data_IF_578108209439
#
_entry.id   IF_578108209439
#
_cell.length_a   1.000
_cell.length_b   1.000
_cell.length_c   1.000
_cell.angle_alpha   90.00
_cell.angle_beta   90.00
_cell.angle_gamma   90.00
#
_symmetry.space_group_name_H-M   'P 1'
#
loop_
_entity.id
_entity.type
_entity.pdbx_description
1 polymer ?
#
# COMPACT_ATOMS: atom_id res chain seq x y z
N UNK A 1 -50.91 29.91 20.54
CA UNK A 1 -51.27 29.54 21.61
C UNK A 1 -50.70 27.86 21.94
N UNK A 2 -49.56 28.14 22.77
CA UNK A 2 -48.99 27.65 24.08
C UNK A 2 -47.64 27.73 24.28
N UNK A 3 -47.03 28.87 24.62
CA UNK A 3 -45.82 28.97 25.46
C UNK A 3 -46.40 28.62 26.97
N UNK A 4 -45.85 27.92 28.11
CA UNK A 4 -45.62 27.83 29.18
C UNK A 4 -45.60 26.44 29.76
N UNK A 5 -44.78 25.88 29.98
CA UNK A 5 -44.35 24.64 31.25
C UNK A 5 -43.01 24.71 31.18
N UNK A 6 -42.03 25.63 31.43
CA UNK A 6 -40.43 25.43 32.15
C UNK A 6 -39.94 26.31 32.89
N UNK A 7 -40.85 26.03 34.15
CA UNK A 7 -39.62 26.26 35.58
C UNK A 7 -40.69 26.17 36.75
N UNK A 8 -39.77 24.87 37.32
CA UNK A 8 -39.65 24.90 38.68
C UNK A 8 -39.04 23.41 38.72
N UNK A 9 -38.26 22.95 38.55
CA UNK A 9 -37.04 21.93 39.34
C UNK A 9 -35.17 22.71 38.78
N UNK A 10 -35.36 23.25 39.57
CA UNK A 10 -33.73 24.35 40.13
C UNK A 10 -33.85 25.17 41.73
N UNK A 11 -34.26 23.97 42.58
CA UNK A 11 -33.79 24.48 43.63
C UNK A 11 -33.60 23.14 44.65
N UNK A 12 -32.81 22.27 44.35
CA UNK A 12 -33.11 20.87 45.66
C UNK A 12 -31.63 19.98 45.39
N UNK A 13 -30.76 20.29 44.70
CA UNK A 13 -29.21 19.39 44.49
C UNK A 13 -28.37 20.38 44.61
N UNK A 14 -27.74 21.16 46.03
CA UNK A 14 -26.67 21.33 45.92
C UNK A 14 -25.80 21.82 47.72
N UNK A 15 -26.33 19.95 47.94
CA UNK A 15 -25.55 19.99 49.15
C UNK A 15 -25.57 18.24 49.21
N UNK A 16 -25.15 17.68 48.54
CA UNK A 16 -24.73 16.26 48.81
C UNK A 16 -23.09 15.38 47.27
N UNK A 17 -22.71 16.88 47.20
CA UNK A 17 -21.39 17.20 46.38
C UNK A 17 -19.95 17.01 46.87
N UNK A 18 -20.05 17.08 48.02
CA UNK A 18 -18.92 17.56 49.03
C UNK A 18 -18.31 16.05 49.47
N UNK A 19 -18.66 15.10 49.69
CA UNK A 19 -18.34 13.52 49.94
C UNK A 19 -17.88 12.32 48.96
N UNK A 20 -18.24 12.94 47.72
CA UNK A 20 -17.68 11.68 46.65
C UNK A 20 -16.69 12.14 45.88
N UNK A 21 -15.95 13.26 45.31
CA UNK A 21 -14.73 13.96 45.04
C UNK A 21 -13.53 13.42 45.88
N UNK A 22 -13.62 12.65 46.90
CA UNK A 22 -12.26 11.84 47.78
C UNK A 22 -12.17 10.50 46.99
N UNK A 23 -13.21 9.67 46.48
CA UNK A 23 -12.99 8.03 46.23
C UNK A 23 -12.72 8.24 44.53
N UNK A 24 -13.60 9.32 43.72
CA UNK A 24 -13.03 9.37 42.49
C UNK A 24 -11.79 9.30 42.09
N UNK A 25 -11.04 10.48 42.83
CA UNK A 25 -9.89 10.87 42.73
C UNK A 25 -9.14 9.45 42.52
N UNK A 26 -9.24 8.66 43.70
CA UNK A 26 -7.98 7.46 44.14
C UNK A 26 -8.88 6.30 43.21
N UNK A 27 -9.98 5.74 42.45
CA UNK A 27 -10.62 5.39 41.54
C UNK A 27 -9.61 5.63 40.36
N UNK A 28 -9.64 6.78 39.43
CA UNK A 28 -9.31 7.28 38.72
C UNK A 28 -7.47 7.10 38.54
N UNK A 29 -6.64 7.83 39.51
CA UNK A 29 -5.65 7.41 39.60
C UNK A 29 -4.99 5.66 39.32
N UNK A 30 -5.75 4.82 40.31
CA UNK A 30 -5.56 3.91 40.05
C UNK A 30 -6.13 3.01 38.55
N UNK A 31 -7.10 3.81 38.12
CA UNK A 31 -7.16 3.23 36.45
C UNK A 31 -6.32 3.71 35.51
N UNK A 32 -5.69 4.97 35.95
CA UNK A 32 -4.50 5.57 35.15
C UNK A 32 -3.06 4.25 34.97
N UNK A 33 -2.99 4.05 36.31
CA UNK A 33 -2.26 3.52 36.91
C UNK A 33 -1.88 2.10 35.71
N UNK A 34 -3.15 0.97 35.71
CA UNK A 34 -3.61 -0.04 34.99
C UNK A 34 -3.25 0.21 33.90
N UNK A 35 -3.73 1.22 32.85
CA UNK A 35 -3.84 1.22 31.51
C UNK A 35 -2.47 1.52 30.96
N UNK A 36 -1.78 2.25 31.92
CA UNK A 36 -0.20 2.61 31.53
C UNK A 36 0.54 1.42 31.26
N UNK A 37 0.07 0.23 32.35
CA UNK A 37 0.86 -1.08 32.55
C UNK A 37 0.39 -1.92 31.76
N UNK A 38 -1.28 -1.95 31.07
CA UNK A 38 -1.19 -2.32 29.95
C UNK A 38 -1.20 -2.73 29.04
N UNK A 39 -0.44 -1.04 28.34
CA UNK A 39 -0.31 -0.73 26.69
C UNK A 39 1.23 -1.11 27.43
N UNK A 40 1.94 -0.52 28.10
CA UNK A 40 3.63 -0.79 27.68
C UNK A 40 3.77 -2.26 27.62
N UNK A 41 3.08 -3.23 28.23
CA UNK A 41 3.37 -4.37 28.20
C UNK A 41 2.87 -5.17 26.69
N UNK A 42 1.52 -4.67 26.47
CA UNK A 42 0.91 -5.21 25.02
C UNK A 42 2.00 -4.44 24.20
N UNK A 43 2.52 -3.15 23.53
CA UNK A 43 3.62 -2.91 23.22
C UNK A 43 4.66 -3.42 23.12
N UNK A 44 5.50 -4.06 24.18
CA UNK A 44 6.86 -4.17 24.53
C UNK A 44 6.16 -5.84 23.86
N UNK A 45 5.17 -6.66 24.47
CA UNK A 45 5.08 -8.07 23.77
C UNK A 45 5.03 -7.54 22.22
N UNK A 46 3.91 -6.84 21.59
CA UNK A 46 4.57 -6.62 20.39
C UNK A 46 5.62 -6.68 18.94
N UNK A 47 6.55 -5.69 20.38
CA UNK A 47 7.70 -5.78 19.67
C UNK A 47 8.37 -6.68 20.10
N UNK A 48 8.73 -7.92 20.57
CA UNK A 48 9.30 -9.23 20.89
C UNK A 48 9.04 -9.87 20.22
N UNK A 49 7.49 -10.00 19.81
CA UNK A 49 7.24 -10.81 18.93
C UNK A 49 7.49 -10.47 16.89
N UNK A 50 7.68 -9.30 17.05
CA UNK A 50 8.20 -8.84 15.39
C UNK A 50 9.66 -8.88 15.51
N UNK A 51 10.31 -8.63 16.50
CA UNK A 51 11.86 -8.96 16.53
C UNK A 51 11.91 -10.64 16.34
N UNK A 52 11.03 -11.28 16.95
CA UNK A 52 11.37 -12.97 16.26
C UNK A 52 10.65 -13.66 15.38
N UNK A 53 9.98 -13.00 14.42
CA UNK A 53 9.62 -13.53 13.18
C UNK A 53 10.98 -13.58 12.88
N UNK A 54 11.25 -14.92 12.79
CA UNK A 54 12.70 -15.71 11.45
C UNK A 54 11.81 -15.74 10.35
N UNK A 55 11.84 -14.41 9.22
CA UNK A 55 11.83 -14.45 8.54
C UNK A 55 12.44 -15.74 7.54
N UNK A 56 11.90 -16.75 6.74
CA UNK A 56 12.88 -17.71 6.66
C UNK A 56 13.46 -17.29 4.85
N UNK A 57 14.99 -17.47 5.22
CA UNK A 57 15.62 -16.81 3.81
C UNK A 57 15.06 -17.37 2.51
N UNK A 58 14.83 -16.83 1.36
CA UNK A 58 14.58 -17.08 0.63
C UNK A 58 15.54 -17.76 -0.39
N UNK A 59 14.84 -19.35 -0.86
CA UNK A 59 15.67 -20.04 -1.43
C UNK A 59 16.62 -19.63 -2.14
N UNK A 60 17.62 -19.27 -2.02
CA UNK A 60 18.79 -18.60 -3.47
C UNK A 60 18.39 -19.65 -4.64
N UNK A 61 17.80 -19.58 -5.99
CA UNK A 61 17.98 -20.02 -7.16
C UNK A 61 18.69 -18.86 -8.50
N UNK A 62 19.81 -19.64 -8.74
CA UNK A 62 20.71 -18.60 -9.45
C UNK A 62 19.34 -18.45 -10.71
N UNK A 63 19.44 -17.19 -11.22
CA UNK A 63 18.33 -16.39 -11.95
C UNK A 63 18.16 -16.64 -13.59
N UNK A 64 19.29 -17.62 -13.85
CA UNK A 64 19.23 -18.12 -15.58
C UNK A 64 18.22 -19.48 -14.88
N UNK A 65 18.20 -20.48 -14.14
CA UNK A 65 17.22 -21.47 -13.99
C UNK A 65 15.69 -21.07 -13.20
N UNK A 66 15.48 -19.48 -13.48
CA UNK A 66 14.00 -19.11 -13.59
C UNK A 66 13.13 -19.31 -14.19
N UNK A 67 11.75 -19.61 -14.24
CA UNK A 67 11.01 -19.59 -14.99
C UNK A 67 9.83 -18.28 -14.72
N UNK A 68 9.81 -17.64 -15.57
CA UNK A 68 9.08 -16.22 -15.13
C UNK A 68 7.71 -16.29 -15.88
N UNK A 69 6.55 -16.40 -15.39
CA UNK A 69 5.16 -15.57 -15.77
C UNK A 69 5.19 -13.77 -16.42
N UNK A 70 5.09 -14.04 -17.07
CA UNK A 70 4.94 -12.45 -17.91
C UNK A 70 3.19 -11.93 -17.54
N UNK A 71 2.98 -11.16 -16.37
CA UNK A 71 1.79 -10.51 -15.98
C UNK A 71 1.55 -9.48 -16.60
N UNK A 72 0.53 -8.71 -17.85
CA UNK A 72 -0.31 -7.89 -18.13
C UNK A 72 -1.47 -7.29 -17.19
N UNK A 73 -0.91 -6.44 -15.74
CA UNK A 73 -2.24 -6.93 -14.33
C UNK A 73 -3.32 -5.92 -15.40
N UNK A 74 -3.40 -4.96 -16.37
CA UNK A 74 -5.01 -4.59 -16.86
C UNK A 74 -5.85 -5.96 -17.16
N UNK A 75 -5.41 -6.56 -17.61
CA UNK A 75 -6.20 -7.90 -18.01
C UNK A 75 -6.00 -9.39 -17.22
N UNK A 76 -5.43 -9.23 -16.23
CA UNK A 76 -5.02 -10.97 -15.50
C UNK A 76 -5.97 -10.88 -14.67
N UNK A 77 -6.74 -9.99 -13.13
CA UNK A 77 -7.39 -9.94 -12.25
C UNK A 77 -8.25 -8.89 -11.85
N UNK A 78 -9.05 -8.73 -11.51
CA UNK A 78 -10.05 -7.60 -11.06
C UNK A 78 -10.23 -8.21 -9.72
N UNK A 79 -9.22 -6.87 -8.59
CA UNK A 79 -9.43 -7.26 -7.57
C UNK A 79 -10.59 -6.73 -6.45
N UNK A 80 -11.18 -5.35 -6.93
CA UNK A 80 -11.75 -4.97 -6.67
C UNK A 80 -13.12 -4.59 -7.43
N UNK A 81 -13.63 -5.22 -8.77
CA UNK A 81 -14.89 -5.08 -8.97
C UNK A 81 -15.04 -4.28 -10.12
N UNK A 82 -14.42 -3.40 -10.60
CA UNK A 82 -14.38 -2.43 -11.79
C UNK A 82 -14.27 -2.67 -13.11
N UNK A 83 -13.55 -3.91 -13.18
CA UNK A 83 -14.15 -4.29 -14.83
C UNK A 83 -12.15 -4.72 -15.19
N UNK A 84 -11.26 -3.93 -14.31
CA UNK A 84 -9.69 -3.59 -14.29
C UNK A 84 -8.78 -4.79 -14.02
N UNK A 85 -8.30 -4.99 -13.93
CA UNK A 85 -7.02 -5.93 -13.39
C UNK A 85 -6.22 -5.50 -12.25
N UNK A 86 -5.88 -5.57 -10.85
CA UNK A 86 -5.06 -4.59 -10.30
C UNK A 86 -3.90 -5.53 -9.76
N UNK A 87 -3.47 -5.08 -8.47
CA UNK A 87 -2.24 -5.30 -7.73
C UNK A 87 -2.88 -6.03 -6.50
N UNK A 88 -4.34 -5.51 -6.29
CA UNK A 88 -4.79 -6.68 -5.43
C UNK A 88 -5.29 -8.23 -6.20
N UNK A 89 -5.70 -8.17 -6.81
CA UNK A 89 -6.24 -8.92 -7.62
C UNK A 89 -5.07 -9.74 -8.10
N UNK A 90 -3.87 -9.51 -8.40
CA UNK A 90 -2.32 -9.88 -8.79
C UNK A 90 -2.27 -10.93 -7.88
N UNK A 91 -2.23 -9.66 -6.15
CA UNK A 91 -1.91 -10.45 -4.98
C UNK A 91 -2.55 -12.14 -4.99
N UNK A 92 -4.06 -11.77 -4.61
CA UNK A 92 -4.87 -12.83 -4.66
C UNK A 92 -4.29 -13.90 -5.73
N UNK A 93 -3.94 -14.08 -6.63
CA UNK A 93 -3.67 -15.62 -7.49
C UNK A 93 -2.43 -15.59 -7.39
N UNK A 94 -1.81 -14.97 -6.82
CA UNK A 94 -0.39 -15.71 -6.91
C UNK A 94 -0.29 -17.25 -6.59
N UNK A 95 -1.01 -17.69 -5.72
CA UNK A 95 -1.48 -19.14 -5.33
C UNK A 95 -1.04 -19.92 -6.81
N UNK A 96 -1.58 -19.22 -7.83
CA UNK A 96 -1.76 -19.62 -9.31
C UNK A 96 -0.99 -19.79 -9.70
N UNK A 97 0.07 -18.74 -9.56
CA UNK A 97 1.54 -18.88 -10.61
C UNK A 97 2.52 -19.78 -9.53
N UNK A 98 2.54 -19.68 -7.77
CA UNK A 98 3.54 -20.55 -7.07
C UNK A 98 2.63 -20.39 -5.75
N UNK A 99 2.45 -21.52 -5.14
CA UNK A 99 2.32 -21.13 -3.81
C UNK A 99 3.00 -21.37 -2.89
N UNK A 100 4.62 -21.14 -3.29
CA UNK A 100 5.45 -21.35 -2.39
C UNK A 100 6.07 -22.59 -1.65
N UNK A 101 4.98 -24.02 -2.30
CA UNK A 101 5.25 -25.74 -1.84
C UNK A 101 5.76 -26.14 -3.01
N UNK A 102 7.12 -26.88 -2.84
CA UNK A 102 7.62 -27.52 -4.20
C UNK A 102 7.15 -28.68 -4.06
N UNK A 103 6.01 -29.11 -3.59
CA UNK A 103 5.64 -30.51 -3.22
C UNK A 103 4.19 -30.09 -3.74
N UNK A 104 3.26 -29.70 -3.88
CA UNK A 104 2.16 -29.28 -4.56
C UNK A 104 2.53 -28.88 -5.78
N UNK A 105 1.54 -29.86 -6.66
CA UNK A 105 1.19 -29.70 -8.30
C UNK A 105 0.29 -28.65 -8.93
N UNK A 106 -0.46 -27.85 -7.58
CA UNK A 106 -1.63 -27.41 -8.31
C UNK A 106 -0.99 -25.87 -8.31
N UNK A 107 -0.23 -25.76 -8.51
CA UNK A 107 0.39 -24.25 -9.54
C UNK A 107 1.05 -24.34 -10.58
N UNK A 108 1.44 -23.04 -11.23
CA UNK A 108 2.72 -23.27 -12.49
C UNK A 108 4.41 -23.55 -12.29
N UNK A 109 4.29 -23.59 -10.91
CA UNK A 109 6.20 -23.44 -10.30
C UNK A 109 6.25 -22.33 -11.27
N UNK A 110 6.02 -21.37 -11.64
CA UNK A 110 7.37 -20.41 -11.78
C UNK A 110 7.54 -19.63 -10.59
N UNK A 111 8.70 -19.20 -10.87
CA UNK A 111 9.56 -18.59 -9.84
C UNK A 111 9.60 -17.13 -10.12
N UNK A 112 9.45 -16.56 -10.60
CA UNK A 112 9.83 -15.23 -11.42
C UNK A 112 8.00 -14.69 -11.67
N UNK A 113 7.72 -13.32 -11.89
CA UNK A 113 7.31 -13.02 -12.30
C UNK A 113 7.84 -11.56 -12.58
N UNK A 114 7.62 -11.46 -14.33
CA UNK A 114 7.70 -10.05 -15.07
C UNK A 114 6.55 -9.15 -15.06
N UNK A 115 6.63 -8.14 -14.58
CA UNK A 115 5.27 -7.34 -14.87
C UNK A 115 6.02 -6.37 -15.66
N UNK A 116 4.37 -6.52 -16.85
CA UNK A 116 4.56 -4.72 -17.75
C UNK A 116 4.27 -3.77 -17.03
N UNK A 117 4.36 -2.78 -17.87
CA UNK A 117 4.23 -1.26 -16.92
C UNK A 117 3.19 -0.94 -15.61
N UNK A 118 3.97 -0.64 -14.75
CA UNK A 118 2.51 -0.25 -13.66
C UNK A 118 2.70 1.15 -13.63
N UNK A 119 2.82 1.80 -14.16
CA UNK A 119 3.44 3.70 -13.98
C UNK A 119 2.40 4.50 -14.55
N UNK A 120 1.92 5.99 -14.04
CA UNK A 120 0.36 6.58 -14.66
C UNK A 120 0.81 6.52 -16.31
N UNK A 121 -0.58 6.36 -16.98
CA UNK A 121 -0.02 6.03 -18.18
C UNK A 121 -1.44 6.59 -18.71
N UNK A 122 -1.69 7.17 -19.70
CA UNK A 122 -3.10 7.68 -20.03
C UNK A 122 -3.10 6.83 -21.56
N UNK A 123 -2.88 5.50 -21.88
CA UNK A 123 -3.08 4.34 -22.16
C UNK A 123 -2.93 3.25 -21.71
N UNK A 124 -3.60 2.33 -22.19
CA UNK A 124 -4.13 0.96 -21.18
C UNK A 124 -2.73 0.25 -21.10
N UNK A 125 -2.16 0.07 -21.89
CA UNK A 125 -0.84 -0.71 -22.12
C UNK A 125 0.68 -0.21 -21.27
N UNK A 126 0.52 1.22 -20.50
CA UNK A 126 1.13 1.53 -19.69
C UNK A 126 2.46 2.43 -20.27
N UNK A 127 2.51 2.17 -21.72
CA UNK A 127 4.10 1.88 -22.26
C UNK A 127 4.81 3.74 -22.55
N UNK A 128 3.62 4.84 -22.04
CA UNK A 128 3.72 6.07 -22.35
C UNK A 128 3.48 6.59 -20.86
N UNK A 129 4.46 6.43 -19.88
CA UNK A 129 4.59 6.58 -18.80
C UNK A 129 4.61 8.24 -18.88
N UNK A 130 3.89 8.73 -17.65
CA UNK A 130 3.66 10.00 -17.45
C UNK A 130 4.25 10.49 -15.56
N UNK A 131 4.47 9.66 -14.92
CA UNK A 131 5.06 9.82 -13.74
C UNK A 131 6.04 8.36 -13.17
N UNK A 132 7.51 8.36 -12.98
CA UNK A 132 8.14 7.20 -12.54
C UNK A 132 8.21 6.92 -11.39
N UNK A 133 7.05 7.99 -10.83
CA UNK A 133 7.61 7.71 -8.99
C UNK A 133 6.37 6.81 -8.56
N UNK A 134 5.28 7.04 -8.96
CA UNK A 134 4.16 6.42 -8.95
C UNK A 134 3.63 4.74 -9.12
N UNK A 135 2.42 4.24 -8.66
CA UNK A 135 2.03 3.62 -9.06
C UNK A 135 0.90 3.90 -10.04
N UNK A 136 0.22 3.16 -10.99
CA UNK A 136 -1.17 3.92 -11.74
C UNK A 136 -2.42 3.84 -10.64
N UNK A 137 -3.01 4.63 -10.44
CA UNK A 137 -4.43 4.94 -9.54
C UNK A 137 -5.32 3.28 -10.02
N UNK A 138 -5.78 3.27 -11.30
CA UNK A 138 -6.28 2.28 -11.85
C UNK A 138 -5.70 0.90 -11.42
N UNK A 139 -4.35 0.45 -11.27
CA UNK A 139 -3.82 -1.04 -10.30
C UNK A 139 -3.64 -0.70 -8.99
N UNK A 140 -3.81 0.69 -8.64
CA UNK A 140 -4.09 0.43 -7.24
C UNK A 140 -2.66 1.94 -6.75
N UNK A 141 -2.20 1.56 -5.13
CA UNK A 141 -1.15 2.38 -4.32
C UNK A 141 0.18 1.41 -4.76
N UNK A 142 1.20 2.44 -4.01
CA UNK A 142 2.75 2.06 -3.51
C UNK A 142 2.48 0.71 -2.30
N UNK A 143 1.67 1.09 -1.17
CA UNK A 143 1.26 0.12 -0.79
C UNK A 143 0.58 -1.51 -0.91
N UNK A 144 0.16 -1.66 -1.97
CA UNK A 144 -0.65 -2.72 -2.73
C UNK A 144 0.51 -2.87 -3.56
N UNK A 145 1.57 -2.49 -4.14
CA UNK A 145 2.71 -3.12 -4.49
C UNK A 145 3.43 -3.66 -3.61
N UNK A 146 3.93 -2.66 -2.28
CA UNK A 146 4.67 -3.52 -1.31
C UNK A 146 4.15 -4.08 -0.86
N UNK A 147 3.03 -4.41 -0.55
CA UNK A 147 2.56 -5.57 -0.26
C UNK A 147 2.39 -7.08 -1.04
N UNK A 148 2.37 -7.01 -2.57
CA UNK A 148 2.61 -7.78 -3.77
C UNK A 148 3.97 -8.28 -3.37
N UNK A 149 5.17 -7.09 -3.55
CA UNK A 149 6.42 -7.62 -3.84
C UNK A 149 6.15 -8.25 -2.31
N UNK A 150 6.07 -7.70 -1.03
CA UNK A 150 6.45 -9.09 0.19
C UNK A 150 5.64 -10.34 0.18
N UNK A 151 4.73 -10.44 -0.94
CA UNK A 151 3.88 -11.85 -0.90
C UNK A 151 4.74 -12.41 -2.12
N UNK A 152 5.31 -11.89 -3.20
CA UNK A 152 6.04 -12.84 -4.23
C UNK A 152 7.25 -13.26 -2.98
N UNK A 153 8.00 -12.64 -2.48
CA UNK A 153 9.16 -12.91 -1.40
C UNK A 153 8.56 -14.02 -0.68
N UNK A 154 7.92 -14.22 0.00
CA UNK A 154 7.62 -15.10 0.80
C UNK A 154 7.28 -16.78 0.20
N UNK A 155 6.93 -16.64 -0.99
CA UNK A 155 6.88 -17.64 -1.77
C UNK A 155 8.04 -17.84 -2.51
N UNK A 156 9.29 -17.24 -2.71
CA UNK A 156 10.13 -17.30 -3.26
C UNK A 156 10.18 -16.69 -5.09
N UNK A 157 9.00 -15.78 -5.11
CA UNK A 157 9.53 -15.51 -6.42
C UNK A 157 9.87 -13.73 -6.28
N UNK A 158 10.72 -14.27 -7.46
CA UNK A 158 11.48 -12.80 -7.95
C UNK A 158 10.45 -12.29 -8.58
N UNK A 159 10.49 -10.51 -8.73
CA UNK A 159 9.86 -9.69 -9.61
C UNK A 159 10.81 -8.65 -10.47
N UNK A 160 10.31 -9.12 -12.08
CA UNK A 160 10.96 -7.74 -12.45
C UNK A 160 9.87 -6.97 -13.20
N UNK A 161 10.34 -5.90 -13.59
CA UNK A 161 9.46 -5.13 -14.08
C UNK A 161 10.17 -4.51 -15.02
N UNK A 162 9.35 -4.23 -16.09
CA UNK A 162 9.25 -3.44 -17.49
C UNK A 162 9.74 -2.14 -17.09
N UNK A 163 10.39 -0.97 -17.21
CA UNK A 163 10.73 0.21 -17.37
C UNK A 163 11.20 0.72 -18.73
N UNK A 164 10.43 1.64 -19.21
CA UNK A 164 10.54 2.96 -20.44
C UNK A 164 11.33 3.87 -20.06
N UNK A 165 12.71 3.42 -20.15
CA UNK A 165 13.54 4.24 -20.20
C UNK A 165 13.56 5.08 -21.79
N UNK A 166 13.17 5.03 -23.15
CA UNK A 166 14.01 4.95 -24.00
C UNK A 166 12.64 6.70 -24.72
N UNK A 167 11.52 6.91 -23.43
CA UNK A 167 10.94 7.62 -23.86
C UNK A 167 10.00 7.53 -22.88
N UNK A 168 9.27 9.20 -23.01
CA UNK A 168 8.14 9.36 -22.11
C UNK A 168 6.95 9.32 -22.91
N UNK A 169 5.42 9.56 -22.19
CA UNK A 169 4.42 9.97 -22.63
C UNK A 169 4.87 11.60 -23.24
N UNK A 170 4.13 11.98 -24.07
CA UNK A 170 3.77 13.68 -24.63
C UNK A 170 2.80 14.31 -23.19
N UNK A 171 2.44 13.53 -22.79
CA UNK A 171 1.97 14.62 -21.14
C UNK A 171 3.02 14.59 -20.18
N UNK A 172 3.90 13.69 -20.37
CA UNK A 172 4.85 13.78 -19.23
C UNK A 172 5.59 14.88 -18.64
N UNK A 173 5.78 15.52 -17.71
CA UNK A 173 6.59 17.39 -17.22
C UNK A 173 7.78 17.32 -18.14
N UNK A 174 8.60 16.05 -17.66
CA UNK A 174 10.04 16.75 -18.66
C UNK A 174 9.79 16.78 -19.94
N UNK A 175 8.81 15.87 -21.00
CA UNK A 175 8.61 16.37 -22.47
C UNK A 175 7.97 17.82 -22.23
N UNK A 176 6.97 17.95 -21.18
CA UNK A 176 6.65 19.45 -21.74
C UNK A 176 7.49 20.45 -21.59
N UNK A 177 8.43 20.43 -20.58
CA UNK A 177 9.54 21.49 -20.51
C UNK A 177 10.25 21.61 -21.97
N UNK A 178 10.35 20.03 -21.87
CA UNK A 178 11.72 20.41 -23.71
C UNK A 178 11.40 20.81 -24.54
N UNK A 179 9.50 20.49 -24.87
CA UNK A 179 8.79 21.03 -25.66
C UNK A 179 8.67 22.63 -25.53
N UNK A 180 8.61 23.46 -24.10
CA UNK A 180 8.73 24.57 -24.19
C UNK A 180 9.82 25.01 -24.17
N UNK A 181 10.77 24.57 -23.94
CA UNK A 181 13.06 25.31 -23.94
C UNK A 181 12.57 24.83 -25.68
N UNK A 182 12.80 24.20 -26.24
CA UNK A 182 12.86 24.24 -27.86
C UNK A 182 11.67 25.47 -28.80
N UNK A 183 10.61 25.48 -28.44
CA UNK A 183 9.79 26.60 -28.82
C UNK A 183 10.48 27.98 -28.42
N UNK A 184 11.35 28.09 -26.98
CA UNK A 184 11.80 29.54 -26.86
C UNK A 184 12.81 29.91 -27.76
N UNK A 185 13.36 28.87 -27.86
CA UNK A 185 14.74 28.62 -28.42
C UNK A 185 14.40 29.44 -30.35
N UNK A 186 13.51 29.21 -30.69
CA UNK A 186 12.88 29.50 -32.10
C UNK A 186 13.98 28.35 -33.07
N UNK A 187 13.56 28.53 -34.26
CA UNK A 187 14.49 28.02 -35.24
C UNK A 187 16.16 28.24 -34.94
N UNK A 188 16.33 28.57 -34.02
CA UNK A 188 17.93 28.46 -33.71
C UNK A 188 18.56 27.44 -33.53
N UNK A 189 20.12 27.01 -33.51
CA UNK A 189 20.27 25.58 -33.31
C UNK A 189 20.50 25.47 -31.80
N UNK A 190 20.23 23.89 -31.13
CA UNK A 190 19.97 23.97 -30.02
C UNK A 190 21.45 24.50 -28.98
N UNK A 191 21.16 24.62 -28.66
CA UNK A 191 22.34 24.86 -27.00
C UNK A 191 22.84 23.41 -26.75
N UNK A 192 24.19 23.38 -27.11
CA UNK A 192 24.64 21.68 -26.93
C UNK A 192 25.19 21.79 -24.88
N UNK A 193 24.50 21.99 -24.63
CA UNK A 193 24.60 21.88 -22.92
C UNK A 193 25.99 21.71 -22.40
#
# INVERSE_FOLDING_TARGET
MKRRFMALCLAGSMLLMTALTGCQRAAEQANEGQENAGQKNVEQTERTEMETMVVPEPVSMEDNYRTYYEVFVYSFYDGNGDGIGDLKGLTKKLDYINDGDPVTMDDLGCNGIWLMPVMPSPTYHKYDTTDYYSIDPEYGTMEDFEAFLSACRERGIKVIMDLALNHTSSEHPWFQEACSYLKELGDGEPDPG
#
